data_IF_737300592842
#
_entry.id   IF_737300592842
#
_cell.length_a   1.000
_cell.length_b   1.000
_cell.length_c   1.000
_cell.angle_alpha   90.00
_cell.angle_beta   90.00
_cell.angle_gamma   90.00
#
_symmetry.space_group_name_H-M   'P 1'
#
loop_
_entity.id
_entity.type
_entity.pdbx_description
1 polymer ?
#
# COMPACT_ATOMS: atom_id res chain seq x y z
N UNK A 1 42.43 18.01 -2.36
CA UNK A 1 42.33 17.41 -0.86
C UNK A 1 41.09 18.38 0.06
N UNK A 2 41.42 19.05 0.68
CA UNK A 2 40.38 19.95 1.26
C UNK A 2 39.05 20.24 0.42
N UNK A 3 39.03 20.86 -0.62
CA UNK A 3 37.32 21.04 -1.41
C UNK A 3 37.14 19.59 -1.95
N UNK A 4 37.80 18.59 -2.25
CA UNK A 4 37.15 17.30 -2.27
C UNK A 4 36.70 16.64 -0.85
N UNK A 5 37.44 16.49 -0.03
CA UNK A 5 37.29 15.91 1.34
C UNK A 5 35.08 16.83 1.42
N UNK A 6 35.21 18.35 1.40
CA UNK A 6 33.80 18.74 1.62
C UNK A 6 33.05 17.83 0.82
N UNK A 7 33.29 17.84 -0.67
CA UNK A 7 32.58 17.51 -1.94
C UNK A 7 31.94 15.94 -0.87
N UNK A 8 32.79 15.23 -1.05
CA UNK A 8 32.49 14.02 -0.20
C UNK A 8 31.42 13.97 1.44
N UNK A 9 31.90 14.38 1.99
CA UNK A 9 31.47 14.95 3.18
C UNK A 9 29.70 15.63 3.18
N UNK A 10 29.82 16.49 1.89
CA UNK A 10 28.26 16.89 1.69
C UNK A 10 27.91 16.08 1.18
N UNK A 11 28.14 15.40 0.09
CA UNK A 11 27.21 13.96 -0.93
C UNK A 11 27.16 13.25 0.24
N UNK A 12 27.76 12.47 1.47
CA UNK A 12 27.66 11.85 2.38
C UNK A 12 26.35 11.75 3.17
N UNK A 13 26.33 13.35 3.68
CA UNK A 13 24.92 13.97 4.64
C UNK A 13 24.05 13.98 3.86
N UNK A 14 24.10 14.67 2.37
CA UNK A 14 22.91 14.57 1.43
C UNK A 14 21.63 13.16 0.96
N UNK A 15 22.88 12.03 0.72
CA UNK A 15 22.23 10.49 0.39
C UNK A 15 21.96 9.86 2.15
N UNK A 16 22.44 10.16 3.29
CA UNK A 16 21.75 10.12 4.63
C UNK A 16 20.63 10.53 4.92
N UNK A 17 20.30 11.96 4.55
CA UNK A 17 18.93 12.76 4.59
C UNK A 17 18.21 12.43 3.72
N UNK A 18 18.49 11.96 2.75
CA UNK A 18 17.60 11.49 1.54
C UNK A 18 17.21 9.47 2.21
N UNK A 19 17.99 9.12 1.72
CA UNK A 19 17.59 7.85 2.44
C UNK A 19 16.75 7.98 3.86
N UNK A 20 17.35 8.66 5.24
CA UNK A 20 16.06 8.96 6.21
C UNK A 20 14.61 9.33 6.00
N UNK A 21 14.80 10.48 4.98
CA UNK A 21 13.66 10.56 4.48
C UNK A 21 12.70 10.03 3.40
N UNK A 22 13.11 9.15 2.81
CA UNK A 22 12.41 7.64 2.25
C UNK A 22 12.06 6.52 3.10
N UNK A 23 13.10 6.31 4.46
CA UNK A 23 12.38 5.73 5.53
C UNK A 23 11.37 6.03 5.98
N UNK A 24 11.48 7.27 6.42
CA UNK A 24 10.50 7.62 7.12
C UNK A 24 9.16 8.08 6.48
N UNK A 25 9.15 8.53 4.69
CA UNK A 25 8.10 7.88 4.51
C UNK A 25 7.16 6.74 3.59
N UNK A 26 8.29 6.04 3.99
CA UNK A 26 8.29 4.39 3.80
C UNK A 26 7.22 4.12 4.63
N UNK A 27 7.71 4.39 6.20
CA UNK A 27 7.33 4.19 7.44
C UNK A 27 5.89 4.99 7.59
N UNK A 28 5.98 6.09 7.21
CA UNK A 28 4.62 6.99 7.07
C UNK A 28 3.05 6.06 6.34
N UNK A 29 3.48 5.56 5.08
CA UNK A 29 2.97 5.27 4.47
C UNK A 29 2.63 3.63 4.51
N UNK A 30 3.46 2.75 5.42
CA UNK A 30 3.15 1.41 5.84
C UNK A 30 2.46 1.67 7.00
N UNK A 31 2.80 2.70 7.85
CA UNK A 31 2.44 2.61 9.10
C UNK A 31 0.79 2.58 9.16
N UNK A 32 0.26 3.14 8.32
CA UNK A 32 -1.30 2.99 8.22
C UNK A 32 -1.75 2.00 7.83
N UNK A 33 -1.03 1.33 6.90
CA UNK A 33 -1.04 0.26 6.12
C UNK A 33 -0.29 -0.78 6.73
N UNK A 34 -0.42 -1.29 8.08
CA UNK A 34 0.26 -1.94 8.63
C UNK A 34 -0.29 -3.29 7.96
N UNK A 35 0.36 -4.44 7.64
CA UNK A 35 0.39 -5.87 6.93
C UNK A 35 -0.76 -6.14 7.64
N UNK A 36 -2.25 -6.51 7.22
CA UNK A 36 -3.55 -6.46 7.23
C UNK A 36 -3.08 -7.98 7.48
N UNK A 37 -2.20 -8.63 6.93
CA UNK A 37 -1.88 -10.44 7.03
C UNK A 37 -0.71 -10.40 8.33
N UNK A 38 -0.85 -11.04 9.54
CA UNK A 38 -0.08 -11.88 9.75
C UNK A 38 0.67 -13.08 9.57
N UNK A 39 1.59 -13.34 10.09
CA UNK A 39 1.86 -14.69 9.50
C UNK A 39 1.40 -15.82 9.53
N UNK A 40 0.59 -15.93 10.48
CA UNK A 40 -0.34 -16.82 10.84
C UNK A 40 -1.44 -16.83 9.65
N UNK A 41 -1.95 -15.75 9.06
CA UNK A 41 -2.71 -15.89 7.91
C UNK A 41 -2.18 -16.34 6.93
N UNK A 42 -0.52 -15.63 6.67
CA UNK A 42 0.21 -16.17 5.32
C UNK A 42 0.20 -17.70 5.64
N UNK A 43 0.52 -18.47 6.68
CA UNK A 43 0.44 -20.11 6.87
C UNK A 43 -0.50 -20.42 6.28
N UNK A 44 -1.95 -19.87 6.79
CA UNK A 44 -3.20 -20.24 6.41
C UNK A 44 -4.00 -20.31 4.91
N UNK A 45 -3.43 -19.55 4.25
CA UNK A 45 -3.10 -19.43 2.70
C UNK A 45 -2.86 -20.36 2.36
N UNK A 46 -1.55 -20.34 2.45
CA UNK A 46 -0.74 -21.52 1.94
C UNK A 46 -1.26 -22.97 1.74
N UNK A 47 -2.22 -23.04 3.43
CA UNK A 47 -2.24 -24.47 3.65
C UNK A 47 -3.85 -24.76 3.06
N UNK A 48 -4.60 -23.66 3.15
CA UNK A 48 -6.07 -24.07 2.61
C UNK A 48 -6.40 -23.32 1.27
N UNK A 49 -5.50 -22.49 1.11
CA UNK A 49 -5.92 -21.57 -0.15
C UNK A 49 -7.52 -20.50 0.00
N UNK A 50 -7.29 -20.45 1.08
CA UNK A 50 -8.35 -19.54 1.76
C UNK A 50 -8.32 -19.02 3.04
N UNK A 51 -8.50 -17.47 3.67
CA UNK A 51 -8.11 -16.47 4.71
C UNK A 51 -9.58 -16.29 5.07
N UNK A 52 -9.61 -16.97 6.57
CA UNK A 52 -10.80 -17.09 7.62
C UNK A 52 -11.04 -15.41 8.21
N UNK A 53 -11.38 -14.58 7.58
CA UNK A 53 -11.79 -13.14 8.42
C UNK A 53 -12.92 -13.60 9.47
N UNK A 54 -12.37 -12.73 10.14
CA UNK A 54 -13.90 -12.66 11.71
C UNK A 54 -15.32 -11.49 11.09
N UNK A 55 -14.69 -11.02 9.88
CA UNK A 55 -15.97 -9.79 9.32
C UNK A 55 -17.09 -10.72 9.51
N UNK A 56 -17.93 -9.73 9.38
CA UNK A 56 -19.18 -10.43 8.89
C UNK A 56 -19.61 -11.10 7.41
N UNK A 57 -20.11 -11.80 7.28
CA UNK A 57 -19.89 -11.93 5.42
C UNK A 57 -21.07 -10.76 4.80
N UNK A 58 -20.34 -10.14 3.52
CA UNK A 58 -20.65 -9.36 2.90
C UNK A 58 -22.07 -9.60 3.02
N UNK A 59 -22.83 -8.50 2.84
CA UNK A 59 -24.42 -8.43 2.74
C UNK A 59 -24.50 -8.56 1.12
N UNK A 60 -25.13 -9.76 0.71
CA UNK A 60 -25.05 -9.64 -0.96
C UNK A 60 -26.19 -9.19 -1.52
N UNK A 61 -27.60 -8.67 -0.78
CA UNK A 61 -28.18 -7.91 -0.87
C UNK A 61 -27.93 -6.49 -1.14
N UNK A 62 -27.07 -5.52 -0.22
CA UNK A 62 -26.16 -4.19 -0.52
C UNK A 62 -25.59 -4.38 -1.71
N UNK A 63 -24.35 -5.02 -1.75
CA UNK A 63 -23.97 -5.50 -2.48
C UNK A 63 -24.50 -5.62 -4.32
N UNK A 64 -25.59 -6.21 -4.53
CA UNK A 64 -26.41 -6.15 -5.24
C UNK A 64 -26.95 -4.26 -5.93
N UNK A 65 -27.37 -4.24 -4.68
CA UNK A 65 -28.32 -2.59 -4.96
C UNK A 65 -27.20 -1.67 -5.29
N UNK A 66 -25.82 -1.89 -4.64
CA UNK A 66 -24.71 -1.15 -5.33
C UNK A 66 -24.48 -1.12 -6.60
N UNK A 67 -24.33 -2.69 -6.93
CA UNK A 67 -23.83 -2.53 -8.37
C UNK A 67 -25.28 -2.18 -9.43
N UNK A 68 -26.26 -2.25 -9.49
CA UNK A 68 -28.05 -1.70 -9.87
C UNK A 68 -27.73 -0.12 -9.90
N UNK A 69 -27.06 0.57 -8.96
CA UNK A 69 -26.60 1.77 -8.98
C UNK A 69 -25.62 2.31 -9.71
N UNK A 70 -24.81 1.46 -9.73
CA UNK A 70 -23.38 1.55 -10.07
C UNK A 70 -23.90 1.74 -11.85
N UNK A 71 -24.36 0.60 -12.41
CA UNK A 71 -24.36 0.29 -13.72
C UNK A 71 -25.61 0.48 -14.34
N UNK A 72 -26.77 1.60 -13.60
CA UNK A 72 -27.58 2.36 -13.76
C UNK A 72 -27.13 4.25 -14.26
N UNK A 73 -26.04 4.70 -13.82
CA UNK A 73 -25.10 5.94 -14.46
C UNK A 73 -24.49 5.70 -15.86
N UNK A 74 -24.34 7.15 -16.02
CA UNK A 74 -24.18 7.13 -17.28
C UNK A 74 -22.71 7.72 -17.06
N UNK A 75 -21.96 6.66 -18.19
CA UNK A 75 -20.20 6.79 -17.78
C UNK A 75 -20.05 7.26 -18.48
N UNK A 76 -18.57 7.97 -18.43
CA UNK A 76 -17.70 8.88 -19.80
C UNK A 76 -17.29 7.78 -20.16
N UNK A 77 -16.95 7.56 -21.80
CA UNK A 77 -16.12 6.79 -22.33
C UNK A 77 -14.38 6.55 -21.46
N UNK A 78 -14.04 5.64 -21.45
CA UNK A 78 -12.38 5.62 -20.66
C UNK A 78 -11.12 6.05 -21.78
N UNK A 79 -11.00 7.03 -21.24
CA UNK A 79 -9.42 7.60 -22.34
C UNK A 79 -8.63 6.51 -22.43
N UNK A 80 -8.40 6.24 -24.07
CA UNK A 80 -7.08 5.71 -24.36
C UNK A 80 -6.17 6.11 -23.65
N UNK A 81 -5.20 5.44 -23.07
CA UNK A 81 -4.04 5.61 -22.73
C UNK A 81 -2.54 5.29 -23.61
#
# INVERSE_FOLDING_TARGET
MLVELYVLVGLAVLTLLAGLAIRWRFLRRTGRVGSILSDDDVEQILATGTLKVEDDPLDLDEVREAEERFWSETWDEAEEV
#
